data_IF_809015094677
#
_entry.id   IF_809015094677
#
_cell.length_a   1.000
_cell.length_b   1.000
_cell.length_c   1.000
_cell.angle_alpha   90.00
_cell.angle_beta   90.00
_cell.angle_gamma   90.00
#
_symmetry.space_group_name_H-M   'P 1'
#
loop_
_entity.id
_entity.type
_entity.pdbx_description
1 polymer ?
#
# COMPACT_ATOMS: atom_id res chain seq x y z
N UNK A 1 -18.18 -2.06 20.76
CA UNK A 1 -19.40 -3.43 21.31
C UNK A 1 -18.55 -4.29 22.07
N UNK A 2 -18.91 -4.69 23.03
CA UNK A 2 -19.05 -5.23 24.65
C UNK A 2 -19.02 -6.78 24.22
N UNK A 3 -17.51 -7.04 25.20
CA UNK A 3 -17.59 -8.78 25.23
C UNK A 3 -17.97 -9.40 26.62
N UNK A 4 -18.47 -8.37 27.42
CA UNK A 4 -18.66 -8.42 28.47
C UNK A 4 -19.58 -9.67 29.14
N UNK A 5 -20.49 -10.38 28.14
CA UNK A 5 -21.38 -11.58 28.33
C UNK A 5 -20.74 -12.62 27.74
N UNK A 6 -19.38 -12.28 27.01
CA UNK A 6 -18.15 -13.29 26.75
C UNK A 6 -17.73 -14.04 27.78
N UNK A 7 -17.76 -15.41 28.43
CA UNK A 7 -16.75 -16.04 29.38
C UNK A 7 -15.85 -16.28 28.45
N UNK A 8 -14.24 -16.30 29.58
CA UNK A 8 -13.26 -16.28 29.35
C UNK A 8 -13.06 -18.27 29.32
N UNK A 9 -12.51 -18.60 28.13
CA UNK A 9 -12.03 -19.94 28.13
C UNK A 9 -11.69 -20.53 29.32
N UNK A 10 -11.51 -21.85 29.56
CA UNK A 10 -10.96 -22.22 31.13
C UNK A 10 -9.83 -22.29 29.87
N UNK A 11 -8.41 -22.65 30.91
CA UNK A 11 -6.95 -22.36 30.50
C UNK A 11 -6.77 -23.48 30.29
N UNK A 12 -7.39 -24.72 31.06
CA UNK A 12 -7.11 -26.13 30.65
C UNK A 12 -7.46 -26.57 29.32
N UNK A 13 -8.35 -25.88 28.77
CA UNK A 13 -9.39 -26.05 27.45
C UNK A 13 -8.49 -25.86 26.20
N UNK A 14 -7.89 -26.55 25.29
CA UNK A 14 -7.45 -25.99 24.27
C UNK A 14 -8.29 -24.98 23.06
N UNK A 15 -7.57 -23.89 22.90
CA UNK A 15 -8.00 -22.70 22.22
C UNK A 15 -8.24 -23.61 20.85
N UNK A 16 -9.63 -23.40 20.64
CA UNK A 16 -9.58 -23.10 19.07
C UNK A 16 -8.94 -22.74 17.98
N UNK A 17 -8.22 -23.53 17.30
CA UNK A 17 -7.73 -22.43 16.45
C UNK A 17 -8.42 -21.80 15.33
N UNK A 18 -8.18 -20.43 14.92
CA UNK A 18 -9.30 -19.62 13.99
C UNK A 18 -9.25 -20.07 12.82
N UNK A 19 -10.06 -20.32 12.18
CA UNK A 19 -10.44 -20.63 10.85
C UNK A 19 -9.36 -19.89 9.89
N UNK A 20 -8.75 -20.54 8.59
CA UNK A 20 -8.36 -19.95 7.47
C UNK A 20 -9.13 -18.88 7.17
N UNK A 21 -10.34 -18.59 6.94
CA UNK A 21 -10.87 -17.75 6.61
C UNK A 21 -11.33 -16.76 7.34
N UNK A 22 -10.48 -16.67 8.63
CA UNK A 22 -10.42 -15.68 10.12
C UNK A 22 -9.27 -14.67 10.03
N UNK A 23 -7.95 -15.59 9.68
CA UNK A 23 -6.75 -15.18 9.18
C UNK A 23 -6.45 -14.43 7.93
N UNK A 24 -7.12 -13.38 7.33
CA UNK A 24 -7.44 -12.56 6.47
C UNK A 24 -7.05 -11.23 6.71
N UNK A 25 -5.95 -10.38 5.91
CA UNK A 25 -6.29 -8.89 6.06
C UNK A 25 -6.16 -8.46 4.85
N UNK A 26 -6.66 -7.11 4.51
CA UNK A 26 -6.81 -6.41 3.33
C UNK A 26 -5.57 -5.47 2.93
N UNK A 27 -5.25 -5.51 1.47
CA UNK A 27 -4.34 -4.31 1.23
C UNK A 27 -4.86 -3.59 0.30
N UNK A 28 -5.01 -1.96 0.25
CA UNK A 28 -4.86 -1.01 -0.86
C UNK A 28 -4.34 -1.52 -2.17
N UNK A 29 -5.12 -1.68 -3.21
CA UNK A 29 -4.34 -1.82 -4.87
C UNK A 29 -3.64 0.07 -4.67
N UNK A 30 -2.96 0.15 -5.15
CA UNK A 30 -2.74 1.55 -5.10
C UNK A 30 -1.86 2.22 -6.71
N UNK A 31 -2.05 3.04 -7.45
CA UNK A 31 -1.83 3.82 -8.74
C UNK A 31 -0.46 5.08 -8.01
N UNK A 32 0.36 4.92 -8.97
CA UNK A 32 1.55 6.01 -9.00
C UNK A 32 1.61 6.63 -10.19
N UNK A 33 1.41 7.54 -10.45
CA UNK A 33 1.25 8.91 -11.80
C UNK A 33 1.75 9.70 -11.68
N UNK A 34 2.34 10.11 -12.58
CA UNK A 34 3.54 10.99 -13.27
C UNK A 34 2.27 12.07 -13.36
N UNK A 35 2.54 13.27 -12.71
CA UNK A 35 1.91 14.81 -12.29
C UNK A 35 2.63 15.47 -12.73
N UNK A 36 2.53 16.22 -13.57
CA UNK A 36 3.07 18.00 -14.21
C UNK A 36 2.02 19.28 -13.65
N UNK A 37 2.80 19.80 -12.70
CA UNK A 37 2.34 20.92 -11.45
C UNK A 37 1.25 21.37 -12.41
N UNK A 38 2.04 22.17 -13.53
CA UNK A 38 1.72 23.17 -14.33
C UNK A 38 2.20 23.09 -15.89
N UNK A 39 1.99 23.63 -16.85
CA UNK A 39 2.12 23.72 -18.51
C UNK A 39 3.63 23.42 -18.57
N UNK A 40 3.97 24.68 -18.12
CA UNK A 40 5.53 25.47 -18.14
C UNK A 40 6.84 24.48 -17.66
N UNK A 41 6.17 23.65 -16.74
CA UNK A 41 7.03 22.93 -15.69
C UNK A 41 8.20 22.09 -16.51
N UNK A 42 9.37 22.25 -15.89
CA UNK A 42 10.45 21.49 -16.65
C UNK A 42 10.58 20.03 -16.54
N UNK A 43 10.67 19.16 -17.31
CA UNK A 43 10.93 17.95 -16.84
C UNK A 43 12.20 17.15 -17.52
N UNK A 44 13.12 16.92 -16.73
CA UNK A 44 14.53 16.57 -16.86
C UNK A 44 14.24 14.64 -17.47
N UNK A 45 13.87 14.36 -16.57
CA UNK A 45 13.59 12.61 -16.19
C UNK A 45 12.92 12.16 -17.72
N UNK A 46 13.21 11.02 -18.24
CA UNK A 46 12.10 10.26 -19.16
C UNK A 46 10.50 9.93 -18.57
N UNK A 47 9.84 10.51 -17.34
CA UNK A 47 8.80 10.69 -17.36
C UNK A 47 8.03 11.15 -18.02
N UNK A 48 6.92 10.96 -18.40
CA UNK A 48 5.60 11.71 -19.22
C UNK A 48 4.27 11.75 -18.84
N UNK A 49 4.03 12.70 -18.23
CA UNK A 49 2.06 13.22 -17.81
C UNK A 49 1.43 12.05 -17.98
N UNK A 50 1.28 11.42 -16.79
CA UNK A 50 -0.08 10.24 -16.89
C UNK A 50 0.53 9.22 -16.93
N UNK A 51 2.27 8.88 -17.38
CA UNK A 51 2.85 7.28 -16.96
C UNK A 51 2.53 7.07 -15.63
N UNK A 52 2.21 5.70 -15.51
CA UNK A 52 2.25 5.74 -13.84
C UNK A 52 2.05 3.81 -14.31
N UNK A 53 1.99 3.49 -12.63
CA UNK A 53 2.05 1.72 -12.57
C UNK A 53 1.32 1.56 -11.38
N UNK A 54 0.89 0.34 -11.13
CA UNK A 54 0.08 -0.52 -10.31
C UNK A 54 0.27 -1.27 -9.74
N UNK A 55 -0.03 -1.52 -7.94
CA UNK A 55 0.65 -2.16 -6.89
C UNK A 55 -0.67 -2.63 -6.64
N UNK A 56 -0.48 -4.56 -6.82
CA UNK A 56 -1.75 -5.00 -6.79
C UNK A 56 -0.77 -5.84 -5.63
N UNK A 57 -1.48 -6.02 -4.49
CA UNK A 57 -0.40 -6.98 -3.19
C UNK A 57 0.96 -6.64 -3.70
N UNK A 58 2.14 -7.38 -4.04
CA UNK A 58 3.14 -7.30 -3.73
C UNK A 58 3.77 -7.07 -5.43
N UNK A 59 2.93 -7.26 -6.40
CA UNK A 59 3.23 -7.12 -8.03
C UNK A 59 3.44 -5.57 -8.16
N UNK A 60 4.17 -5.36 -9.16
CA UNK A 60 4.10 -4.15 -9.58
C UNK A 60 3.54 -4.46 -11.39
N UNK A 61 2.50 -3.60 -11.71
CA UNK A 61 2.34 -3.66 -13.23
C UNK A 61 2.25 -2.19 -13.56
N UNK A 62 3.38 -2.56 -15.10
CA UNK A 62 3.35 -1.27 -15.84
C UNK A 62 2.10 -1.80 -17.14
N UNK A 63 1.85 -0.50 -17.56
CA UNK A 63 1.29 -0.67 -18.77
C UNK A 63 1.55 -1.29 -19.77
N UNK A 64 1.50 -1.90 -21.09
CA UNK A 64 2.07 -2.76 -22.01
C UNK A 64 2.82 -1.03 -22.84
N UNK A 65 4.10 -1.44 -22.78
CA UNK A 65 5.13 -0.92 -23.55
C UNK A 65 5.33 0.45 -22.89
N UNK A 66 4.93 1.02 -21.37
CA UNK A 66 5.10 1.71 -20.88
C UNK A 66 6.63 1.48 -20.01
N UNK A 67 7.58 2.31 -19.85
CA UNK A 67 8.60 2.64 -18.89
C UNK A 67 8.00 3.21 -17.95
N UNK A 68 9.39 3.29 -16.84
CA UNK A 68 8.64 4.71 -15.70
C UNK A 68 10.61 4.23 -15.01
N UNK A 69 10.60 5.47 -14.69
CA UNK A 69 12.31 5.89 -14.10
C UNK A 69 12.13 5.21 -12.64
N UNK A 70 13.53 4.56 -12.85
CA UNK A 70 13.93 4.71 -11.90
C UNK A 70 14.36 5.31 -10.30
N UNK A 71 14.30 6.38 -10.78
CA UNK A 71 14.86 7.48 -9.79
C UNK A 71 13.10 7.99 -9.63
N UNK A 72 12.34 7.89 -10.21
CA UNK A 72 11.02 8.40 -10.06
C UNK A 72 10.49 7.23 -8.79
N UNK A 73 10.65 6.13 -9.35
CA UNK A 73 10.35 5.14 -8.64
C UNK A 73 11.07 4.67 -7.17
N UNK A 74 12.43 5.28 -7.03
CA UNK A 74 12.90 4.86 -5.71
C UNK A 74 12.61 6.23 -4.62
N UNK A 75 11.42 7.19 -5.11
CA UNK A 75 11.14 8.17 -4.63
C UNK A 75 10.03 7.99 -3.75
N UNK A 76 8.88 6.64 -4.49
CA UNK A 76 8.36 6.70 -3.54
C UNK A 76 7.81 5.27 -3.30
N UNK A 77 8.81 4.30 -3.68
CA UNK A 77 8.87 2.49 -2.86
C UNK A 77 8.94 2.35 -1.17
N UNK A 78 9.48 3.28 -0.66
CA UNK A 78 9.45 3.49 0.97
C UNK A 78 8.37 4.05 1.17
N UNK A 79 7.16 5.01 0.63
CA UNK A 79 5.84 4.67 1.04
C UNK A 79 4.76 3.64 0.67
N UNK A 80 5.07 2.83 -0.52
CA UNK A 80 4.00 2.12 -0.85
C UNK A 80 3.34 1.14 0.24
N UNK A 81 4.02 0.30 0.65
CA UNK A 81 4.17 -0.45 1.91
C UNK A 81 2.96 0.24 2.86
N UNK A 82 3.41 1.49 3.12
CA UNK A 82 2.33 1.91 4.15
C UNK A 82 1.14 2.44 3.56
N UNK A 83 1.34 3.18 2.72
CA UNK A 83 -0.04 3.39 2.02
C UNK A 83 -1.28 2.27 1.52
N UNK A 84 -0.93 1.22 1.14
CA UNK A 84 -1.38 -0.19 1.20
C UNK A 84 -2.10 -0.49 2.62
N UNK A 85 -1.98 -0.08 3.33
CA UNK A 85 -2.24 -0.26 5.08
C UNK A 85 -3.12 0.95 5.16
N UNK A 86 -3.81 0.66 6.32
CA UNK A 86 -5.13 1.53 7.03
C UNK A 86 -4.16 2.46 7.57
N UNK A 87 -4.26 3.54 7.59
CA UNK A 87 -3.66 4.67 8.54
C UNK A 87 -4.19 5.86 8.70
N UNK A 88 -4.01 6.36 9.77
CA UNK A 88 -5.11 7.46 10.84
C UNK A 88 -5.50 8.54 9.43
N UNK A 89 -6.24 8.82 9.97
CA UNK A 89 -6.95 9.85 9.40
C UNK A 89 -5.95 11.02 8.96
N UNK A 90 -5.22 12.00 9.89
CA UNK A 90 -4.38 12.81 10.40
C UNK A 90 -3.38 12.69 9.67
N UNK A 91 -2.63 11.54 9.42
CA UNK A 91 -2.06 11.03 8.40
C UNK A 91 -1.32 11.58 7.28
N UNK A 92 -0.54 12.09 7.14
CA UNK A 92 -0.37 12.73 5.58
C UNK A 92 -0.46 11.03 4.14
N UNK A 93 0.02 10.51 4.69
CA UNK A 93 0.13 9.17 4.08
C UNK A 93 -1.18 8.59 3.57
N UNK A 94 -2.53 9.11 4.24
CA UNK A 94 -3.78 8.64 4.15
C UNK A 94 -4.36 9.67 2.83
N UNK A 95 -3.87 11.26 2.57
CA UNK A 95 -4.45 11.46 1.76
C UNK A 95 -3.95 11.02 0.27
N UNK A 96 -4.09 11.96 -0.87
CA UNK A 96 -3.30 11.15 -2.02
C UNK A 96 -1.99 12.59 -2.08
N UNK A 97 -1.16 12.26 -1.49
CA UNK A 97 -0.28 13.63 -1.56
C UNK A 97 0.74 13.29 -2.66
N UNK A 98 1.33 14.39 -3.30
CA UNK A 98 2.15 14.27 -4.16
C UNK A 98 3.69 14.43 -3.47
N UNK A 99 4.40 13.95 -4.12
CA UNK A 99 5.86 13.26 -4.07
C UNK A 99 6.82 13.41 -5.29
N UNK A 100 7.66 14.81 -4.66
CA UNK A 100 8.58 15.49 -5.66
C UNK A 100 9.68 14.29 -6.12
N UNK A 101 9.64 14.68 -7.46
CA UNK A 101 10.99 14.26 -7.97
C UNK A 101 11.96 14.07 -7.50
N UNK A 102 13.13 13.40 -7.24
CA UNK A 102 14.31 13.37 -6.38
C UNK A 102 15.63 13.97 -6.79
N UNK A 103 15.47 14.44 -8.58
CA UNK A 103 15.68 15.73 -8.83
C UNK A 103 15.50 17.01 -8.83
N UNK A 104 16.21 17.90 -8.15
CA UNK A 104 15.26 19.25 -7.40
C UNK A 104 15.15 20.63 -9.01
N UNK A 105 15.77 19.51 -10.09
CA UNK A 105 15.88 20.72 -11.05
C UNK A 105 14.34 20.10 -12.10
N UNK A 106 13.91 19.25 -11.83
CA UNK A 106 12.86 18.21 -12.67
C UNK A 106 11.78 18.55 -11.66
N UNK A 107 10.18 19.12 -12.34
CA UNK A 107 9.40 19.59 -11.45
C UNK A 107 8.37 18.55 -12.04
N UNK A 108 8.20 17.23 -11.99
CA UNK A 108 7.61 16.24 -12.24
C UNK A 108 7.36 15.49 -10.67
N UNK A 109 6.22 15.13 -10.60
CA UNK A 109 5.67 14.79 -9.22
C UNK A 109 5.01 13.60 -9.45
N UNK A 110 4.70 12.73 -8.40
CA UNK A 110 4.39 11.70 -8.40
C UNK A 110 3.11 11.44 -7.35
N UNK A 111 2.00 10.90 -7.63
CA UNK A 111 0.33 11.19 -6.94
C UNK A 111 0.43 9.22 -6.98
N UNK A 112 0.32 9.25 -5.22
CA UNK A 112 0.24 7.92 -5.06
C UNK A 112 -1.11 8.01 -4.37
N UNK A 113 -2.14 6.99 -4.89
CA UNK A 113 -3.99 7.04 -4.92
C UNK A 113 -4.23 5.55 -4.25
N UNK A 114 -5.33 5.76 -3.73
CA UNK A 114 -5.64 4.11 -3.34
C UNK A 114 -6.61 3.61 -4.15
N UNK A 115 -6.38 3.01 -5.09
CA UNK A 115 -8.14 2.30 -5.73
C UNK A 115 -8.41 1.47 -5.86
N UNK A 116 -8.08 0.46 -4.85
CA UNK A 116 -8.91 -0.58 -4.88
C UNK A 116 -8.69 -1.31 -3.25
N UNK A 117 -9.72 -2.16 -3.13
CA UNK A 117 -8.70 -3.47 -2.14
C UNK A 117 -8.99 -4.60 -2.45
N UNK A 118 -7.97 -5.18 -1.62
CA UNK A 118 -8.26 -6.78 -1.78
C UNK A 118 -7.76 -7.68 -0.62
N UNK A 119 -8.28 -8.82 -0.52
CA UNK A 119 -8.46 -9.26 0.45
C UNK A 119 -7.11 -10.83 0.08
N UNK A 120 -6.44 -10.33 1.40
CA UNK A 120 -5.11 -12.12 1.05
C UNK A 120 -5.40 -12.68 2.64
N UNK A 121 -4.93 -14.07 2.40
CA UNK A 121 -5.50 -15.13 3.26
C UNK A 121 -3.79 -14.96 3.81
N UNK A 122 -3.68 -15.05 5.15
CA UNK A 122 -2.05 -15.25 5.36
C UNK A 122 -1.40 -16.40 5.68
N UNK A 123 -2.46 -17.74 5.21
CA UNK A 123 -1.83 -18.98 4.91
C UNK A 123 -0.98 -19.18 3.65
N UNK A 124 -1.40 -17.89 2.80
CA UNK A 124 -1.46 -17.81 1.37
C UNK A 124 0.07 -17.16 0.80
N UNK A 125 0.28 -15.78 2.03
CA UNK A 125 1.41 -14.75 2.11
C UNK A 125 2.51 -15.34 3.01
N UNK A 126 2.29 -16.17 3.70
CA UNK A 126 3.30 -16.95 4.87
C UNK A 126 3.30 -18.11 5.80
N UNK A 127 4.41 -18.93 5.81
CA UNK A 127 4.49 -19.93 6.54
C UNK A 127 4.46 -19.62 7.48
N UNK A 128 4.71 -18.32 8.50
CA UNK A 128 4.79 -18.06 9.98
C UNK A 128 3.47 -18.34 10.56
N UNK A 129 3.68 -18.77 11.43
CA UNK A 129 1.98 -18.60 11.90
C UNK A 129 1.55 -17.52 12.78
N UNK A 130 0.17 -17.59 12.88
CA UNK A 130 -0.50 -16.18 13.83
C UNK A 130 0.35 -16.35 15.45
N UNK A 131 0.42 -15.23 15.53
CA UNK A 131 0.84 -15.33 16.74
C UNK A 131 -0.29 -15.26 17.87
N UNK A 132 0.12 -16.08 18.61
CA UNK A 132 -0.77 -15.79 20.19
C UNK A 132 -0.85 -14.41 20.61
N UNK A 133 -2.06 -13.91 21.00
CA UNK A 133 -2.21 -12.33 20.94
C UNK A 133 -1.84 -12.40 22.62
N UNK A 134 -1.49 -12.23 23.00
CA UNK A 134 -0.66 -11.86 24.35
C UNK A 134 -1.90 -10.19 25.12
N UNK A 135 -2.20 -10.45 26.37
CA UNK A 135 -3.03 -9.16 26.58
C UNK A 135 -2.37 -8.69 27.80
#
# INVERSE_FOLDING_TARGET
MSDSARSKPDPATPQPTPPLALAVFDLYDLRVEVIIPHPDAKVYCGAKPGDYFELHGELLFLPPGQGFSIYSLSSVLPLLAAKQRETHKNDWITSDAEVACPDPNCETRLRISRIGKRMFNRSETTGTELPTLQE
#
